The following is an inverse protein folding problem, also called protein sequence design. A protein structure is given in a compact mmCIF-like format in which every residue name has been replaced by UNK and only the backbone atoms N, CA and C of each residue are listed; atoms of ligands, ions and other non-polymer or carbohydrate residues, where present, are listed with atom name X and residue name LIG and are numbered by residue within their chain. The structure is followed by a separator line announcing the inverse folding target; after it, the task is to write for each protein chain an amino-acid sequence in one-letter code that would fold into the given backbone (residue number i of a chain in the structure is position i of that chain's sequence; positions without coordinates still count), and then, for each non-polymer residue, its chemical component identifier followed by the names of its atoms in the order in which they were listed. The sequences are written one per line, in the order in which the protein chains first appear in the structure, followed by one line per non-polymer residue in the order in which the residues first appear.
data_IF_616620470358
#
_entry.id   IF_616620470358
#
_cell.length_a   1.000
_cell.length_b   1.000
_cell.length_c   1.000
_cell.angle_alpha   90.00
_cell.angle_beta   90.00
_cell.angle_gamma   90.00
#
_symmetry.space_group_name_H-M   'P 1'
#
loop_
_entity.id
_entity.type
_entity.pdbx_description
1 polymer ?
#
# COMPACT_ATOMS: atom_id res chain seq x y z
N UNK A 1 5.24 4.33 7.05
CA UNK A 1 4.95 3.21 7.63
C UNK A 1 5.67 2.95 9.16
N UNK A 2 4.29 2.53 10.28
CA UNK A 2 4.95 2.87 11.50
C UNK A 2 5.30 1.30 11.68
N UNK A 3 5.75 1.11 13.00
CA UNK A 3 6.16 -0.76 13.69
C UNK A 3 4.98 -1.36 13.36
N UNK A 4 4.16 -0.78 14.13
CA UNK A 4 3.16 -1.73 13.76
C UNK A 4 2.27 -2.62 12.23
N UNK A 5 2.34 -1.36 11.57
CA UNK A 5 2.66 -1.36 9.86
C UNK A 5 3.61 -2.64 9.51
N UNK A 6 4.66 -2.26 9.83
CA UNK A 6 6.14 -2.67 9.29
C UNK A 6 5.88 -4.31 9.91
N UNK A 7 5.38 -4.15 11.09
CA UNK A 7 5.12 -6.09 11.85
C UNK A 7 4.38 -7.24 11.07
N UNK A 8 2.90 -6.26 10.64
CA UNK A 8 1.66 -6.60 9.90
C UNK A 8 2.26 -7.36 8.27
N UNK A 9 3.02 -5.84 7.67
CA UNK A 9 3.57 -6.08 6.28
C UNK A 9 4.59 -7.10 6.62
N UNK A 10 5.37 -7.76 7.40
CA UNK A 10 6.54 -8.49 7.59
C UNK A 10 5.98 -9.74 7.71
N UNK A 11 4.74 -10.34 8.37
CA UNK A 11 3.87 -11.28 8.51
C UNK A 11 3.33 -11.85 7.63
N UNK A 12 2.57 -10.97 6.57
CA UNK A 12 1.63 -11.21 5.28
C UNK A 12 2.90 -11.52 4.33
N UNK A 13 4.38 -10.74 4.10
CA UNK A 13 4.62 -11.02 2.87
C UNK A 13 5.17 -12.12 3.53
N UNK A 14 5.96 -12.56 4.46
CA UNK A 14 6.64 -13.75 4.75
C UNK A 14 6.09 -15.00 4.48
N UNK A 15 4.96 -14.60 5.28
CA UNK A 15 3.80 -16.07 5.54
C UNK A 15 3.14 -16.58 3.78
N UNK A 16 2.93 -15.42 2.45
CA UNK A 16 3.04 -15.62 1.69
C UNK A 16 4.09 -16.58 0.72
N UNK A 17 5.74 -15.80 0.76
CA UNK A 17 7.17 -16.52 0.76
C UNK A 17 6.76 -17.83 1.15
N UNK A 18 6.75 -18.15 2.20
CA UNK A 18 6.61 -19.41 2.78
C UNK A 18 5.61 -20.51 1.97
N UNK A 19 4.40 -19.90 1.77
CA UNK A 19 3.52 -20.12 0.69
C UNK A 19 3.77 -20.79 -0.49
N UNK A 20 4.28 -19.71 -1.57
CA UNK A 20 5.17 -19.68 -2.39
C UNK A 20 6.37 -20.91 -2.73
N UNK A 21 7.34 -20.52 -1.87
CA UNK A 21 8.10 -21.74 -1.58
C UNK A 21 7.82 -23.16 -1.60
N UNK A 22 6.83 -23.09 -0.76
CA UNK A 22 6.49 -24.66 -0.52
C UNK A 22 5.58 -25.23 -1.41
N UNK A 23 4.68 -24.14 -2.04
CA UNK A 23 4.50 -24.82 -3.90
C UNK A 23 5.04 -24.94 -4.78
N UNK A 24 6.75 -24.36 -4.89
CA UNK A 24 7.68 -24.36 -6.22
C UNK A 24 8.50 -25.58 -5.09
N UNK A 25 7.78 -26.72 -4.77
CA UNK A 25 8.11 -28.08 -4.26
C UNK A 25 7.44 -29.35 -5.40
N UNK A 26 6.13 -28.95 -6.00
CA UNK A 26 5.41 -29.75 -6.79
C UNK A 26 5.95 -29.54 -7.87
N UNK A 27 6.10 -31.07 -8.68
CA UNK A 27 7.15 -31.76 -9.59
C UNK A 27 6.41 -31.14 -11.25
N UNK A 28 5.04 -30.66 -10.96
CA UNK A 28 4.31 -30.53 -12.05
C UNK A 28 4.22 -28.79 -12.95
N UNK A 29 4.84 -29.18 -14.13
CA UNK A 29 4.82 -27.66 -14.51
C UNK A 29 3.68 -27.05 -14.33
N UNK A 30 3.43 -26.04 -14.22
CA UNK A 30 1.97 -25.12 -14.50
C UNK A 30 0.98 -25.43 -13.09
N UNK A 31 0.98 -26.38 -12.31
CA UNK A 31 0.08 -26.69 -11.24
C UNK A 31 0.49 -25.88 -9.87
N UNK A 32 1.94 -25.45 -10.14
CA UNK A 32 2.38 -24.35 -9.02
C UNK A 32 2.17 -23.07 -9.07
N UNK A 33 1.41 -22.70 -10.46
CA UNK A 33 1.76 -20.92 -10.78
C UNK A 33 -0.15 -20.57 -10.34
N UNK A 34 -1.07 -21.85 -10.07
CA UNK A 34 -2.25 -21.01 -9.45
C UNK A 34 -1.93 -21.37 -7.75
N UNK A 35 -1.17 -22.04 -6.91
CA UNK A 35 -1.29 -21.66 -5.38
C UNK A 35 -0.35 -20.67 -5.14
N UNK A 36 0.66 -19.98 -6.06
CA UNK A 36 1.34 -19.08 -6.21
C UNK A 36 1.03 -17.81 -6.13
N UNK A 37 -0.14 -17.56 -7.56
CA UNK A 37 -1.12 -16.60 -8.00
C UNK A 37 -1.91 -16.43 -6.71
N UNK A 38 -2.42 -17.59 -6.11
CA UNK A 38 -3.60 -17.26 -4.88
C UNK A 38 -2.88 -16.39 -3.83
N UNK A 39 -1.39 -16.88 -3.53
CA UNK A 39 -0.66 -16.42 -2.22
C UNK A 39 -0.51 -14.79 -2.32
N UNK A 40 -0.01 -14.35 -3.43
CA UNK A 40 0.61 -13.32 -3.95
C UNK A 40 -0.92 -12.49 -3.71
N UNK A 41 -2.30 -12.69 -4.39
CA UNK A 41 -3.47 -12.09 -4.12
C UNK A 41 -3.81 -10.99 -3.13
N UNK A 42 -3.88 -12.95 -2.01
CA UNK A 42 -3.83 -12.47 -0.23
C UNK A 42 -3.00 -11.86 0.30
N UNK A 43 -2.16 -12.08 0.19
CA UNK A 43 -0.89 -10.75 0.39
C UNK A 43 -1.29 -9.75 0.33
N UNK A 44 -1.47 -8.97 -1.07
CA UNK A 44 -1.69 -7.82 -1.50
C UNK A 44 -2.73 -7.13 -1.01
N UNK A 45 -4.17 -7.93 -1.08
CA UNK A 45 -5.15 -8.19 -0.09
C UNK A 45 -4.98 -7.70 0.98
N UNK A 46 -4.02 -8.22 1.84
CA UNK A 46 -4.13 -8.12 3.52
C UNK A 46 -3.05 -6.71 3.23
N UNK A 47 -1.97 -6.96 2.64
CA UNK A 47 -1.26 -5.33 2.44
C UNK A 47 -2.37 -4.47 2.43
N UNK A 48 -3.01 -4.06 1.80
CA UNK A 48 -4.29 -3.12 1.54
C UNK A 48 -5.03 -2.83 2.98
N UNK A 49 -5.61 -3.71 3.79
CA UNK A 49 -6.15 -3.43 4.84
C UNK A 49 -5.09 -3.08 6.53
N UNK A 50 -3.45 -3.04 6.07
CA UNK A 50 -3.16 -3.08 6.76
C UNK A 50 -2.84 -1.20 6.40
N UNK A 51 -2.79 -0.32 4.95
CA UNK A 51 -2.97 0.53 4.99
C UNK A 51 -4.42 1.44 4.68
N UNK A 52 -5.39 0.63 5.59
CA UNK A 52 -6.54 1.11 5.12
C UNK A 52 -7.22 1.39 3.90
N UNK A 53 -6.89 0.53 2.63
CA UNK A 53 -7.12 0.12 1.84
C UNK A 53 -7.84 -0.92 0.94
N UNK A 54 -9.13 -0.79 0.49
CA UNK A 54 -10.14 -1.85 0.13
C UNK A 54 -9.43 -1.93 -1.51
N UNK A 55 -8.51 -3.32 -1.82
CA UNK A 55 -8.03 -3.67 -2.88
C UNK A 55 -8.72 -5.01 -3.20
N UNK A 56 -9.60 -4.62 -4.30
CA UNK A 56 -10.45 -5.88 -4.76
C UNK A 56 -8.88 -7.36 -5.43
N UNK A 57 -9.73 -8.47 -5.86
CA UNK A 57 -8.77 -9.24 -6.24
C UNK A 57 -8.23 -9.03 -7.99
N UNK A 58 -8.90 -7.95 -8.63
CA UNK A 58 -8.52 -7.44 -9.60
C UNK A 58 -7.69 -6.65 -9.66
N UNK A 59 -7.81 -5.64 -8.39
CA UNK A 59 -6.81 -4.14 -8.23
C UNK A 59 -5.48 -5.24 -8.11
N UNK A 60 -5.53 -6.11 -6.93
CA UNK A 60 -4.53 -6.72 -6.77
C UNK A 60 -3.31 -7.65 -7.59
N UNK A 61 -3.98 -8.40 -8.78
CA UNK A 61 -3.48 -8.72 -9.67
C UNK A 61 -2.89 -7.57 -10.87
N UNK A 62 -3.51 -6.59 -10.72
CA UNK A 62 -3.02 -5.00 -11.62
C UNK A 62 -0.92 -4.90 -10.90
N UNK A 63 -1.79 -4.42 -9.32
CA UNK A 63 -0.12 -4.62 -8.68
C UNK A 63 0.50 -5.32 -9.09
N UNK A 64 0.33 -6.72 -8.88
CA UNK A 64 1.41 -7.63 -8.64
C UNK A 64 1.76 -7.56 -10.09
N UNK A 65 0.98 -7.67 -11.26
CA UNK A 65 1.93 -7.25 -12.66
C UNK A 65 2.49 -6.26 -12.60
N UNK A 66 2.35 -5.04 -12.39
CA UNK A 66 3.18 -3.90 -11.95
C UNK A 66 4.73 -4.06 -11.28
N UNK A 67 4.48 -4.48 -10.51
CA UNK A 67 5.52 -4.96 -9.74
C UNK A 67 6.24 -5.98 -9.79
N UNK A 68 6.00 -7.13 -11.01
CA UNK A 68 6.40 -7.76 -11.08
C UNK A 68 7.56 -7.80 -12.85
N UNK A 69 6.37 -6.69 -13.21
CA UNK A 69 7.15 -6.05 -15.13
C UNK A 69 8.50 -5.32 -14.81
N UNK A 70 8.27 -4.95 -13.67
CA UNK A 70 9.68 -3.52 -12.19
C UNK A 70 10.93 -5.00 -11.94
N UNK A 71 10.37 -5.46 -11.22
CA UNK A 71 11.14 -6.52 -10.53
C UNK A 71 11.75 -7.34 -12.20
N UNK A 72 11.31 -7.99 -13.23
CA UNK A 72 11.67 -8.12 -14.28
C UNK A 72 12.89 -7.85 -15.21
N UNK A 73 12.41 -6.24 -14.98
CA UNK A 73 13.18 -5.30 -16.38
C UNK A 73 14.23 -4.62 -15.29
N UNK A 74 14.08 -5.16 -13.97
CA UNK A 74 15.89 -4.78 -12.99
C UNK A 74 16.22 -5.70 -12.93
N UNK A 75 16.08 -7.22 -12.83
CA UNK A 75 16.68 -7.93 -12.22
C UNK A 75 16.78 -9.20 -13.38
N UNK A 76 16.41 -9.11 -14.72
CA UNK A 76 15.98 -10.46 -15.45
C UNK A 76 17.73 -10.89 -15.85
N UNK A 77 18.64 -9.73 -16.11
CA UNK A 77 20.25 -10.90 -15.69
C UNK A 77 20.85 -10.81 -15.03
N UNK A 78 20.39 -11.82 -14.03
CA UNK A 78 20.78 -12.15 -12.56
C UNK A 78 20.32 -13.37 -12.06
N UNK A 79 18.78 -13.57 -12.90
CA UNK A 79 17.88 -14.88 -12.73
C UNK A 79 18.66 -16.14 -13.45
N UNK A 80 19.71 -16.47 -14.14
CA UNK A 80 20.00 -17.52 -14.97
C UNK A 80 19.84 -18.78 -14.06
N UNK A 81 18.97 -19.60 -14.61
CA UNK A 81 18.46 -20.47 -14.02
C UNK A 81 19.57 -21.83 -13.60
N UNK A 82 20.36 -21.66 -12.16
CA UNK A 82 21.20 -23.09 -11.61
C UNK A 82 20.22 -24.16 -11.10
N UNK A 83 20.00 -24.67 -11.64
CA UNK A 83 19.51 -26.36 -11.54
C UNK A 83 18.51 -26.96 -10.34
N UNK A 84 17.84 -27.06 -10.70
CA UNK A 84 17.03 -28.04 -9.48
C UNK A 84 15.51 -27.56 -8.88
N UNK A 85 14.67 -28.32 -8.72
CA UNK A 85 13.47 -28.23 -8.09
C UNK A 85 13.39 -27.15 -6.53
N UNK A 86 14.70 -26.97 -5.99
CA UNK A 86 15.12 -26.62 -5.25
C UNK A 86 15.75 -25.22 -5.21
N UNK A 87 16.32 -24.81 -6.18
CA UNK A 87 16.39 -23.69 -6.86
C UNK A 87 15.42 -22.85 -7.31
N UNK A 88 14.24 -23.67 -7.70
CA UNK A 88 12.46 -23.00 -7.54
C UNK A 88 12.12 -22.73 -6.58
N UNK A 89 11.82 -23.56 -5.73
CA UNK A 89 11.27 -23.00 -4.24
C UNK A 89 11.78 -21.85 -3.59
N UNK A 90 12.90 -21.49 -3.65
CA UNK A 90 13.76 -20.35 -3.19
C UNK A 90 13.75 -19.21 -3.99
N UNK A 91 13.73 -19.10 -5.25
CA UNK A 91 13.16 -18.30 -6.22
C UNK A 91 12.07 -18.03 -6.28
N UNK A 92 11.19 -18.75 -6.33
CA UNK A 92 9.60 -18.42 -5.65
C UNK A 92 9.32 -17.55 -4.44
N UNK A 93 9.96 -18.30 -3.23
CA UNK A 93 9.58 -17.28 -2.42
C UNK A 93 10.37 -15.74 -2.48
N UNK A 94 11.93 -15.90 -2.87
CA UNK A 94 12.22 -15.10 -3.15
C UNK A 94 11.75 -13.52 -4.18
N UNK A 95 10.86 -14.08 -4.52
CA UNK A 95 10.13 -13.34 -6.51
C UNK A 95 9.06 -12.78 -5.15
N UNK A 96 8.36 -13.67 -4.62
CA UNK A 96 7.07 -12.96 -3.60
C UNK A 96 7.62 -12.00 -2.58
N UNK A 97 8.53 -12.35 -1.78
CA UNK A 97 9.03 -11.46 -1.00
C UNK A 97 9.27 -9.94 -1.71
N UNK A 98 10.25 -9.83 -2.92
CA UNK A 98 10.55 -8.83 -3.75
C UNK A 98 9.00 -8.12 -4.16
N UNK A 99 8.45 -9.01 -4.29
CA UNK A 99 7.33 -8.27 -5.05
C UNK A 99 6.47 -7.86 -3.87
N UNK A 100 6.37 -8.20 -2.57
CA UNK A 100 5.46 -7.72 -1.33
C UNK A 100 6.21 -6.88 -1.02
N UNK A 101 6.99 -6.50 -0.35
CA UNK A 101 8.05 -5.34 -0.51
C UNK A 101 7.98 -3.98 -1.72
N UNK A 102 7.82 -4.66 -2.02
CA UNK A 102 7.61 -2.94 -3.40
C UNK A 102 6.39 -3.15 -3.38
N UNK A 103 5.14 -3.59 -3.29
CA UNK A 103 3.81 -3.14 -3.05
C UNK A 103 3.67 -2.31 -1.43
N UNK A 104 4.04 -3.01 -0.75
CA UNK A 104 4.01 -2.37 0.77
C UNK A 104 4.86 -1.02 0.66
N UNK A 105 5.88 -1.00 -0.19
CA UNK A 105 5.93 0.61 -0.07
C UNK A 105 5.41 1.73 -0.69
N UNK A 106 5.44 0.95 -1.74
CA UNK A 106 4.23 2.03 -3.03
C UNK A 106 2.52 2.45 -2.49
N UNK A 107 2.02 1.23 -1.48
CA UNK A 107 0.68 1.29 -0.79
C UNK A 107 1.07 2.43 0.71
N UNK A 108 2.57 2.13 1.49
CA UNK A 108 2.91 3.55 2.28
C UNK A 108 3.02 4.52 2.30
N UNK A 109 3.57 4.68 0.36
CA UNK A 109 3.87 6.11 -0.16
C UNK A 109 2.70 6.65 -0.55
N UNK A 110 1.56 6.15 -0.83
CA UNK A 110 0.40 6.91 -1.24
C UNK A 110 -0.53 6.73 0.12
N UNK A 111 -0.52 5.86 0.63
CA UNK A 111 -1.04 6.24 2.15
C UNK A 111 -0.90 7.82 3.04
N UNK A 112 0.52 8.04 2.73
CA UNK A 112 1.48 9.20 3.29
C UNK A 112 1.11 10.51 2.57
N UNK A 113 0.50 10.39 0.99
CA UNK A 113 0.45 11.57 0.41
C UNK A 113 -0.93 11.81 0.57
N UNK A 114 -1.92 10.90 1.02
CA UNK A 114 -3.71 10.81 0.79
C UNK A 114 -3.68 11.22 2.58
N UNK A 115 -2.80 11.28 3.57
CA UNK A 115 -3.06 12.11 4.89
C UNK A 115 -2.75 12.77 4.66
N UNK A 116 -1.44 13.13 4.26
CA UNK A 116 -0.65 14.68 4.17
C UNK A 116 -2.07 16.05 3.46
N UNK A 117 -2.61 15.29 1.93
CA UNK A 117 -3.45 16.02 1.39
C UNK A 117 -4.79 16.12 2.93
N UNK A 118 -5.07 15.39 3.00
CA UNK A 118 -6.47 15.39 4.13
C UNK A 118 -6.24 16.34 5.59
N UNK A 119 -4.89 16.19 5.76
CA UNK A 119 -4.34 17.19 7.25
C UNK A 119 -4.26 18.21 6.21
N UNK A 120 -4.41 18.93 5.52
CA UNK A 120 -3.40 20.45 5.24
C UNK A 120 -5.15 20.76 4.02
N UNK A 121 -6.29 19.91 3.76
CA UNK A 121 -7.73 19.92 3.43
C UNK A 121 -8.38 20.39 4.62
N UNK A 122 -7.95 20.09 6.05
CA UNK A 122 -8.46 20.44 7.36
C UNK A 122 -8.17 21.81 8.16
N UNK A 123 -6.65 22.05 8.20
CA UNK A 123 -6.13 22.96 8.51
C UNK A 123 -6.54 24.03 7.59
N UNK A 124 -6.96 23.98 6.22
CA UNK A 124 -7.62 25.16 5.74
C UNK A 124 -8.94 24.90 5.70
N UNK A 125 -10.15 24.11 6.03
CA UNK A 125 -10.99 24.55 6.74
C UNK A 125 -11.13 25.36 8.27
N UNK A 126 -10.99 24.96 9.11
CA UNK A 126 -10.41 25.33 10.27
C UNK A 126 -10.03 26.92 10.24
N UNK A 127 -8.83 27.24 8.93
CA UNK A 127 -8.98 28.64 9.16
C UNK A 127 -9.70 29.35 8.62
N UNK A 128 -10.17 28.87 7.67
CA UNK A 128 -11.95 29.73 6.58
C UNK A 128 -12.31 29.76 7.96
N UNK A 129 -13.47 29.02 8.85
CA UNK A 129 -13.56 28.81 10.24
C UNK A 129 -13.98 30.19 10.92
N UNK A 130 -12.29 30.03 10.98
CA UNK A 130 -12.07 31.29 12.26
C UNK A 130 -12.39 32.55 11.49
N UNK A 131 -11.47 32.44 10.44
CA UNK A 131 -11.85 33.71 9.67
C UNK A 131 -13.03 34.18 9.30
N UNK A 132 -14.23 33.63 8.94
CA UNK A 132 -15.92 33.80 8.99
C UNK A 132 -15.94 34.18 10.74
N UNK A 133 -16.06 33.62 10.90
CA UNK A 133 -15.96 33.98 12.97
C UNK A 133 -15.45 35.07 13.50
N UNK A 134 -14.21 35.29 12.95
CA UNK A 134 -13.87 36.42 13.64
C UNK A 134 -14.17 38.30 12.31
N UNK A 135 -15.23 38.05 11.19
CA UNK A 135 -15.35 38.42 10.49
C UNK A 135 -16.96 39.21 10.63
N UNK A 136 -17.75 37.68 11.50
CA UNK A 136 -19.12 38.44 11.55
C UNK A 136 -19.24 39.07 13.16
N UNK A 137 -18.45 38.71 13.91
CA UNK A 137 -17.97 39.40 15.41
C UNK A 137 -17.53 41.10 15.30
N UNK A 138 -16.64 41.42 13.88
CA UNK A 138 -15.97 42.18 13.69
C UNK A 138 -17.65 43.33 12.90
N UNK A 139 -18.25 42.73 12.69
CA UNK A 139 -19.51 43.29 11.87
C UNK A 139 -20.57 43.26 13.08
N UNK A 140 -20.47 42.58 13.76
CA UNK A 140 -21.97 42.78 14.92
C UNK A 140 -20.78 44.03 15.69
N UNK A 141 -20.00 43.83 16.33
CA UNK A 141 -19.02 45.22 16.85
C UNK A 141 -19.50 46.43 16.06
N UNK A 142 -19.29 46.52 14.66
CA UNK A 142 -19.46 47.93 14.60
C UNK A 142 -21.13 48.47 14.29
N UNK A 143 -22.03 47.47 14.12
CA UNK A 143 -23.32 47.87 14.36
C UNK A 143 -24.37 48.18 15.79
N UNK A 144 -23.31 47.35 16.89
CA UNK A 144 -23.72 48.24 18.49
C UNK A 144 -22.78 49.86 18.18
N UNK A 145 -21.84 50.09 17.99
CA UNK A 145 -21.38 51.05 17.76
C UNK A 145 -21.86 52.39 17.14
N UNK A 146 -22.77 51.65 15.76
CA UNK A 146 -23.35 52.76 15.19
C UNK A 146 -24.59 53.54 15.82
N UNK A 147 -25.50 51.88 16.44
CA UNK A 147 -26.78 52.45 16.95
C UNK A 147 -26.97 53.50 18.46
N UNK A 148 -25.39 53.08 19.17
CA UNK A 148 -25.04 54.34 20.09
C UNK A 148 -24.92 55.89 19.89
N UNK A 149 -24.44 55.70 18.65
CA UNK A 149 -24.11 57.47 17.97
C UNK A 149 -25.33 58.22 17.66
N UNK A 150 -26.71 57.81 17.65
CA UNK A 150 -27.92 58.27 17.34
C UNK A 150 -28.06 59.20 18.51
#
# INVERSE_FOLDING_TARGET
MTEDQLTKCNVAIHTASVASGASGFIPIPVADAIPISAAHVTMVIALGKDFDQEITSSAAKGLIGAAAATFVGRNLVKLIPIAGWVASAAVAAGVTEAIGWMVAVDMATNFLKEWERQKCARDAAEAFAEAEYYKDTNTASQAEAEDFSE
#
